data_IF_964061085905
#
_entry.id   IF_964061085905
#
_cell.length_a   1.000
_cell.length_b   1.000
_cell.length_c   1.000
_cell.angle_alpha   90.00
_cell.angle_beta   90.00
_cell.angle_gamma   90.00
#
_symmetry.space_group_name_H-M   'P 1'
#
loop_
_entity.id
_entity.type
_entity.pdbx_description
1 polymer ?
#
# COMPACT_ATOMS: atom_id res chain seq x y z
N UNK A 1 -4.45 -23.36 -16.26
CA UNK A 1 -4.34 -23.33 -14.09
C UNK A 1 -3.23 -22.58 -14.09
N UNK A 2 -1.88 -23.18 -14.50
CA UNK A 2 -0.67 -22.72 -14.56
C UNK A 2 -0.68 -21.08 -14.43
N UNK A 3 -1.22 -20.58 -15.82
CA UNK A 3 -1.23 -19.15 -15.92
C UNK A 3 -1.86 -18.61 -15.25
N UNK A 4 -3.09 -18.40 -14.73
CA UNK A 4 -4.05 -17.91 -13.65
C UNK A 4 -3.25 -17.94 -12.42
N UNK A 5 -2.59 -19.27 -11.84
CA UNK A 5 -1.99 -19.28 -10.73
C UNK A 5 -0.76 -18.81 -10.73
N UNK A 6 -0.37 -17.72 -11.88
CA UNK A 6 1.03 -17.37 -11.93
C UNK A 6 0.62 -15.78 -12.13
N UNK A 7 -0.54 -15.48 -12.79
CA UNK A 7 -1.30 -13.99 -12.36
C UNK A 7 -1.02 -13.52 -10.87
N UNK A 8 -2.26 -14.59 -10.78
CA UNK A 8 -2.46 -14.08 -8.94
C UNK A 8 -1.64 -14.26 -8.10
N UNK A 9 0.16 -14.70 -7.91
CA UNK A 9 1.03 -14.83 -7.31
C UNK A 9 1.07 -13.80 -6.58
N UNK A 10 1.45 -13.89 -4.98
CA UNK A 10 1.36 -12.82 -4.31
C UNK A 10 2.82 -12.02 -4.34
N UNK A 11 3.85 -12.82 -4.41
CA UNK A 11 5.23 -11.96 -4.96
C UNK A 11 4.71 -11.31 -6.13
N UNK A 12 4.19 -10.89 -7.07
CA UNK A 12 4.02 -10.37 -8.05
C UNK A 12 3.73 -8.78 -7.84
N UNK A 13 4.71 -7.39 -7.67
CA UNK A 13 3.97 -6.55 -7.12
C UNK A 13 4.31 -6.13 -6.11
N UNK A 14 4.89 -7.23 -5.14
CA UNK A 14 5.93 -6.77 -3.99
C UNK A 14 6.51 -6.33 -3.46
N UNK A 15 7.23 -5.27 -3.36
CA UNK A 15 8.32 -4.55 -3.02
C UNK A 15 8.47 -3.36 -2.14
N UNK A 16 9.88 -2.96 -1.70
CA UNK A 16 9.76 -2.24 -0.89
C UNK A 16 9.33 -0.80 -1.18
N UNK A 17 9.40 0.22 -0.83
CA UNK A 17 9.18 1.78 -0.87
C UNK A 17 10.59 2.08 -1.60
N UNK A 18 11.63 1.72 -1.17
CA UNK A 18 12.79 2.69 -1.96
C UNK A 18 13.82 1.04 -1.35
N UNK A 19 15.30 1.22 -2.13
CA UNK A 19 15.82 -0.02 -2.02
C UNK A 19 16.49 0.10 -0.54
N UNK A 20 16.43 1.21 0.64
CA UNK A 20 17.12 1.62 1.63
C UNK A 20 16.06 1.37 2.45
N UNK A 21 14.57 1.28 2.06
CA UNK A 21 13.47 1.32 3.35
C UNK A 21 13.37 -0.14 3.58
N UNK A 22 13.33 0.23 5.14
CA UNK A 22 13.65 -1.63 6.14
C UNK A 22 12.14 -2.11 6.30
N UNK A 23 11.24 -1.18 6.30
CA UNK A 23 10.00 -1.10 7.13
C UNK A 23 8.14 -0.85 6.40
N UNK A 24 8.46 -0.46 5.30
CA UNK A 24 7.34 -0.20 4.52
C UNK A 24 7.21 -0.83 3.03
N UNK A 25 6.34 -1.35 2.62
CA UNK A 25 5.86 -2.35 1.35
C UNK A 25 4.90 -1.74 0.74
N UNK A 26 4.68 -2.08 -0.48
CA UNK A 26 3.68 -2.50 -1.25
C UNK A 26 3.62 -3.76 -1.87
N UNK A 27 1.81 -4.04 -2.32
CA UNK A 27 1.43 -5.05 -2.97
C UNK A 27 0.53 -4.86 -3.98
N UNK A 28 0.19 -5.45 -4.53
CA UNK A 28 -0.87 -5.64 -5.49
C UNK A 28 -2.13 -6.42 -4.39
N UNK A 29 -3.14 -6.39 -4.12
CA UNK A 29 -4.33 -6.82 -3.69
C UNK A 29 -4.41 -8.26 -3.82
N UNK A 30 -4.74 -9.31 -2.68
CA UNK A 30 -5.04 -10.81 -2.64
C UNK A 30 -6.23 -11.12 -4.18
N UNK A 31 -5.05 -11.97 -4.93
CA UNK A 31 -6.39 -12.60 -6.19
C UNK A 31 -6.32 -11.49 -7.16
N UNK A 32 -5.50 -11.05 -7.17
CA UNK A 32 -5.38 -9.97 -8.29
C UNK A 32 -5.08 -10.29 -9.87
N UNK A 33 -5.43 -10.55 -10.88
CA UNK A 33 -6.54 -9.24 -11.34
C UNK A 33 -7.91 -9.98 -11.20
N UNK A 34 -8.23 -11.28 -10.56
CA UNK A 34 -9.48 -11.49 -10.78
C UNK A 34 -10.60 -10.52 -9.89
N UNK A 35 -12.24 -10.61 -10.63
CA UNK A 35 -13.11 -9.80 -10.14
C UNK A 35 -13.42 -10.32 -9.04
N UNK A 36 -13.51 -11.71 -8.85
CA UNK A 36 -13.93 -12.35 -7.29
C UNK A 36 -12.77 -13.26 -6.81
N UNK A 37 -12.92 -13.35 -5.24
CA UNK A 37 -11.27 -13.84 -4.81
C UNK A 37 -11.53 -14.86 -3.60
N UNK A 38 -11.85 -16.20 -4.03
CA UNK A 38 -11.65 -16.79 -3.01
C UNK A 38 -10.82 -16.80 -1.50
N UNK A 39 -11.84 -16.90 -0.38
CA UNK A 39 -10.96 -17.11 1.02
C UNK A 39 -9.14 -17.56 0.88
N UNK A 40 -9.35 -18.91 -0.48
CA UNK A 40 -7.95 -19.37 -0.62
C UNK A 40 -6.92 -18.32 -0.86
N UNK A 41 -7.43 -17.41 -1.50
CA UNK A 41 -5.82 -16.93 -2.77
C UNK A 41 -6.10 -15.41 -1.62
N UNK A 42 -7.01 -15.22 -0.84
CA UNK A 42 -6.50 -14.31 0.46
C UNK A 42 -5.95 -14.89 1.29
N UNK A 43 -5.94 -15.91 1.92
CA UNK A 43 -5.02 -16.44 3.11
C UNK A 43 -3.82 -16.58 2.05
N UNK A 44 -3.63 -17.13 1.36
CA UNK A 44 -2.63 -17.22 0.38
C UNK A 44 -1.38 -15.98 0.26
N UNK A 45 -2.46 -15.53 -0.29
CA UNK A 45 -1.39 -13.70 -0.02
C UNK A 45 -1.02 -13.51 1.27
N UNK A 46 -2.30 -13.67 2.50
CA UNK A 46 -1.49 -13.54 4.31
C UNK A 46 -0.19 -13.89 4.14
N UNK A 47 -0.35 -15.44 4.16
CA UNK A 47 0.74 -16.21 4.56
C UNK A 47 2.11 -16.05 3.51
N UNK A 48 2.03 -15.52 2.59
CA UNK A 48 3.49 -14.78 1.86
C UNK A 48 3.32 -13.43 2.82
N UNK A 49 2.28 -12.72 2.82
CA UNK A 49 3.27 -11.50 3.59
C UNK A 49 3.37 -11.69 4.77
N UNK A 50 3.14 -12.47 6.02
CA UNK A 50 3.68 -12.69 6.98
C UNK A 50 4.90 -13.95 6.82
N UNK A 51 5.22 -14.39 6.41
CA UNK A 51 6.27 -15.10 5.87
C UNK A 51 7.92 -14.16 5.27
N UNK A 52 7.55 -12.55 4.65
CA UNK A 52 7.96 -11.68 4.22
C UNK A 52 8.66 -10.55 5.86
N UNK A 53 7.31 -11.40 7.10
CA UNK A 53 7.85 -10.45 8.00
C UNK A 53 6.92 -9.16 8.17
N UNK A 54 5.47 -9.08 7.35
CA UNK A 54 4.67 -8.43 7.55
C UNK A 54 3.80 -8.32 8.27
N UNK A 55 3.42 -7.22 9.52
CA UNK A 55 2.66 -7.47 10.57
C UNK A 55 1.85 -6.24 10.52
N UNK A 56 1.72 -5.78 9.29
CA UNK A 56 0.47 -4.22 9.02
C UNK A 56 0.29 -4.58 8.26
N UNK A 57 -1.13 -4.10 7.76
CA UNK A 57 -1.67 -3.72 6.32
C UNK A 57 -2.42 -2.55 6.11
N UNK A 58 -2.06 -1.46 5.45
CA UNK A 58 -3.41 -0.28 4.77
C UNK A 58 -3.58 -0.85 3.35
N UNK A 59 -4.86 -1.27 3.36
CA UNK A 59 -5.37 -1.27 2.40
C UNK A 59 -6.27 -0.59 1.80
N UNK A 60 -6.27 0.31 0.68
CA UNK A 60 -6.71 1.43 -0.44
C UNK A 60 -7.60 1.46 -1.00
N UNK A 61 -8.41 0.21 -0.76
CA UNK A 61 -9.44 -0.52 -1.51
C UNK A 61 -10.44 0.65 -1.12
N UNK A 62 -11.75 1.19 -2.52
CA UNK A 62 -12.91 1.92 -2.19
C UNK A 62 -13.53 0.84 -1.55
N UNK A 63 -14.87 0.68 -1.79
CA UNK A 63 -16.11 -0.07 -1.23
C UNK A 63 -16.17 -0.78 -2.22
N UNK A 64 -16.75 -0.55 -3.29
CA UNK A 64 -16.87 -1.29 -4.53
C UNK A 64 -15.82 -2.38 -4.90
N UNK A 65 -14.13 -2.32 -4.63
CA UNK A 65 -13.30 -3.33 -5.02
C UNK A 65 -13.54 -3.94 -3.85
N UNK A 66 -13.96 -3.78 -2.46
CA UNK A 66 -13.73 -4.88 -1.62
C UNK A 66 -15.04 -5.81 -1.85
N UNK A 67 -16.48 -5.06 -2.66
CA UNK A 67 -17.12 -6.39 -3.09
C UNK A 67 -16.54 -7.81 -3.86
N UNK A 68 -15.28 -7.55 -4.68
CA UNK A 68 -14.50 -8.92 -5.25
C UNK A 68 -14.30 -9.95 -3.41
N UNK A 69 -14.70 -9.37 -2.56
CA UNK A 69 -14.33 -10.57 -1.30
C UNK A 69 -15.72 -10.87 -0.67
N UNK A 70 -15.97 -12.05 0.33
CA UNK A 70 -16.85 -11.64 1.48
C UNK A 70 -16.40 -10.95 2.53
N UNK A 71 -15.36 -11.04 2.94
CA UNK A 71 -15.01 -10.06 3.93
C UNK A 71 -13.09 -10.07 4.35
N UNK A 72 -12.85 -9.05 3.60
CA UNK A 72 -11.44 -9.00 3.38
C UNK A 72 -10.96 -8.39 4.35
N UNK A 73 -11.60 -6.74 4.74
CA UNK A 73 -10.82 -6.20 6.16
C UNK A 73 -11.46 -7.22 7.22
N UNK A 74 -12.15 -7.95 8.05
CA UNK A 74 -12.50 -8.85 9.32
C UNK A 74 -11.20 -9.97 8.99
N UNK A 75 -11.09 -10.37 7.64
CA UNK A 75 -9.81 -11.81 7.62
C UNK A 75 -8.68 -10.71 8.02
N UNK A 76 -8.38 -9.75 7.40
CA UNK A 76 -7.06 -9.24 8.12
C UNK A 76 -7.34 -8.89 9.13
N UNK A 77 -8.19 -7.98 10.31
CA UNK A 77 -8.19 -7.52 11.44
C UNK A 77 -7.79 -9.01 12.26
N UNK A 78 -8.35 -10.26 11.89
CA UNK A 78 -8.44 -11.41 13.10
C UNK A 78 -7.45 -11.96 12.37
N UNK A 79 -6.23 -11.72 11.40
CA UNK A 79 -4.86 -12.56 11.53
C UNK A 79 -4.01 -11.36 11.77
N UNK A 80 -3.98 -10.41 11.32
CA UNK A 80 -2.50 -9.00 11.88
C UNK A 80 -3.20 -8.54 13.23
N UNK A 81 -4.69 -8.55 13.86
CA UNK A 81 -4.89 -7.52 14.72
C UNK A 81 -5.79 -6.29 14.35
N UNK A 82 -6.79 -6.05 14.99
CA UNK A 82 -7.36 -4.60 14.92
C UNK A 82 -6.80 -3.41 14.63
N UNK A 83 -5.99 -3.15 15.67
CA UNK A 83 -4.48 -2.35 15.57
C UNK A 83 -3.63 -2.24 14.09
N UNK A 84 -3.28 -3.24 13.88
CA UNK A 84 -2.52 -3.62 12.65
C UNK A 84 -2.69 -3.26 11.06
N UNK A 85 -4.49 -3.19 11.38
CA UNK A 85 -5.14 -2.88 9.90
C UNK A 85 -5.87 -1.43 9.43
N UNK A 86 -5.44 -1.00 8.71
CA UNK A 86 -5.73 0.57 8.50
C UNK A 86 -6.63 0.63 6.82
N UNK A 87 -7.50 0.42 6.92
CA UNK A 87 -8.40 1.11 5.50
C UNK A 87 -8.83 2.38 5.60
N UNK A 88 -8.15 2.97 4.21
CA UNK A 88 -8.52 4.44 3.98
C UNK A 88 -8.71 4.06 2.53
N UNK A 89 -9.86 4.37 2.02
CA UNK A 89 -10.47 3.90 0.60
C UNK A 89 -10.32 5.42 0.07
N UNK A 90 -9.17 4.96 -1.18
CA UNK A 90 -8.78 5.79 -2.04
C UNK A 90 -9.50 5.47 -3.69
N UNK A 91 -9.98 6.54 -4.04
CA UNK A 91 -10.62 5.68 -5.41
C UNK A 91 -9.50 5.44 -6.68
N UNK A 92 -9.70 4.90 -7.91
CA UNK A 92 -8.90 4.38 -8.77
C UNK A 92 -8.74 5.55 -9.68
N UNK A 93 -7.22 5.45 -10.04
CA UNK A 93 -6.72 7.08 -10.37
C UNK A 93 -6.92 8.28 -9.83
N UNK A 94 -7.40 8.09 -8.44
CA UNK A 94 -6.83 9.47 -7.48
C UNK A 94 -5.61 9.53 -6.66
N UNK A 95 -5.73 10.28 -6.27
CA UNK A 95 -5.03 11.08 -5.05
C UNK A 95 -5.45 10.59 -3.33
N UNK A 96 -4.60 10.78 -2.83
CA UNK A 96 -5.40 10.51 -0.95
C UNK A 96 -5.62 12.23 -0.95
N UNK A 97 -6.94 11.94 -0.13
CA UNK A 97 -7.05 13.27 0.46
C UNK A 97 -5.79 13.82 1.22
N UNK A 98 -5.62 15.38 1.52
CA UNK A 98 -4.18 15.36 1.98
C UNK A 98 -4.77 15.14 3.81
N UNK A 99 -5.71 15.33 4.15
CA UNK A 99 -6.39 14.83 6.01
C UNK A 99 -6.37 13.24 6.27
N UNK A 100 -6.28 12.42 4.68
CA UNK A 100 -6.21 11.16 4.63
C UNK A 100 -4.82 10.78 5.03
N UNK A 101 -4.09 11.37 4.13
CA UNK A 101 -2.99 11.22 4.15
C UNK A 101 -1.64 11.51 5.20
N UNK A 102 -1.75 12.93 6.13
CA UNK A 102 -1.41 13.78 7.45
C UNK A 102 -1.57 12.70 8.51
N UNK A 103 -3.54 12.55 8.07
CA UNK A 103 -3.67 12.21 9.76
C UNK A 103 -3.72 10.85 10.09
N UNK A 104 -3.68 9.86 9.16
CA UNK A 104 -4.46 8.37 9.07
C UNK A 104 -3.12 8.04 8.32
N UNK A 105 -2.69 7.73 7.10
CA UNK A 105 -1.81 7.30 6.67
C UNK A 105 -0.42 6.85 7.20
N UNK A 106 0.37 8.73 7.14
CA UNK A 106 1.40 8.76 7.91
C UNK A 106 1.49 8.27 8.96
N UNK A 107 0.92 9.14 10.01
CA UNK A 107 0.91 8.59 11.20
C UNK A 107 1.15 6.82 11.47
N UNK A 108 -0.02 5.72 10.91
CA UNK A 108 0.19 4.48 10.55
C UNK A 108 1.41 4.01 10.35
N UNK A 109 2.00 4.68 9.44
CA UNK A 109 3.28 3.87 9.18
C UNK A 109 4.44 4.45 9.91
N UNK A 110 4.12 5.20 10.50
CA UNK A 110 5.20 5.68 11.40
C UNK A 110 5.51 5.20 12.78
N UNK A 111 4.25 4.67 12.89
CA UNK A 111 3.82 3.90 14.28
C UNK A 111 4.03 2.40 13.95
N UNK A 112 4.29 1.79 12.94
CA UNK A 112 5.28 0.56 12.28
C UNK A 112 6.37 0.72 12.54
N UNK A 113 7.19 2.03 11.71
CA UNK A 113 8.43 1.94 11.78
C UNK A 113 9.27 2.30 13.51
N UNK A 114 8.94 2.65 13.99
CA UNK A 114 8.57 3.04 16.12
C UNK A 114 8.83 1.47 16.20
N UNK A 115 7.82 0.35 15.90
CA UNK A 115 7.96 -0.11 16.57
C UNK A 115 8.35 -1.33 15.94
N UNK A 116 9.37 -1.02 15.07
CA UNK A 116 9.64 -1.98 14.50
C UNK A 116 9.33 -3.10 13.61
N UNK A 117 7.83 -2.77 13.11
CA UNK A 117 6.93 -3.76 12.56
C UNK A 117 7.00 -3.48 10.91
N UNK A 118 7.03 -4.18 9.84
CA UNK A 118 6.46 -4.26 9.15
C UNK A 118 5.25 -4.05 8.07
N UNK A 119 5.00 -2.68 7.51
CA UNK A 119 3.69 -2.24 6.87
C UNK A 119 3.88 -2.68 5.23
N UNK A 120 2.55 -3.46 4.70
CA UNK A 120 2.75 -3.31 3.61
C UNK A 120 1.13 -2.52 3.30
N UNK A 121 1.41 -1.78 2.26
CA UNK A 121 0.44 -1.08 1.14
C UNK A 121 -0.13 -1.40 0.16
N UNK A 122 -1.41 -1.59 0.07
CA UNK A 122 -1.91 -1.99 -1.05
C UNK A 122 -2.84 -1.84 -1.86
N UNK A 123 -3.13 -1.61 -2.78
CA UNK A 123 -4.24 -1.11 -3.64
C UNK A 123 -4.80 -2.46 -4.61
N UNK A 124 -5.58 -2.05 -5.92
CA UNK A 124 -5.77 -3.17 -6.50
C UNK A 124 -4.35 -3.81 -7.47
N UNK A 125 -4.03 -2.96 -8.72
CA UNK A 125 -2.98 -3.04 -8.96
C UNK A 125 -1.30 -2.72 -8.11
N UNK A 126 -1.18 -2.10 -6.90
CA UNK A 126 -0.15 -2.04 -6.64
C UNK A 126 0.90 -1.06 -7.23
N UNK A 127 0.21 -0.10 -8.10
CA UNK A 127 0.81 0.68 -8.86
C UNK A 127 0.98 2.00 -8.95
N UNK A 128 -0.36 2.77 -8.80
CA UNK A 128 -0.89 4.39 -8.24
C UNK A 128 -1.37 4.55 -7.52
N UNK A 129 -2.21 4.38 -6.75
CA UNK A 129 -2.66 4.53 -5.42
C UNK A 129 -1.31 3.83 -4.35
N UNK A 130 -1.06 3.29 -4.59
CA UNK A 130 0.35 2.64 -3.55
C UNK A 130 1.12 3.31 -3.71
N UNK A 131 1.79 3.97 -5.49
CA UNK A 131 2.78 4.74 -5.56
C UNK A 131 2.81 5.78 -4.72
N UNK A 132 1.70 6.77 -4.57
CA UNK A 132 1.50 7.88 -4.31
C UNK A 132 1.77 8.00 -3.08
N UNK A 133 1.30 6.74 -2.57
CA UNK A 133 1.30 6.57 -0.69
C UNK A 133 2.70 6.86 -0.19
N UNK A 134 3.89 5.83 -0.85
CA UNK A 134 4.73 5.24 -0.92
C UNK A 134 5.41 6.47 -1.08
N UNK A 135 5.53 7.14 -2.00
CA UNK A 135 6.47 8.46 -2.72
C UNK A 135 6.19 9.58 -1.36
N UNK A 136 4.61 9.70 -0.70
CA UNK A 136 4.69 10.39 0.65
C UNK A 136 5.55 10.25 1.86
N UNK A 137 5.41 8.84 1.94
CA UNK A 137 6.37 8.23 2.84
C UNK A 137 7.37 8.38 2.79
N UNK A 138 8.18 8.72 1.88
CA UNK A 138 9.87 8.74 1.52
C UNK A 138 9.90 10.23 1.52
N UNK A 139 9.33 11.04 1.32
CA UNK A 139 9.37 12.79 1.30
C UNK A 139 9.09 13.14 3.19
N UNK A 140 7.80 12.52 3.32
CA UNK A 140 7.98 12.87 4.81
C UNK A 140 8.52 12.20 6.13
N UNK A 141 8.71 11.20 5.84
CA UNK A 141 9.66 9.98 6.82
C UNK A 141 11.43 9.67 6.72
N UNK A 142 11.67 10.05 5.42
CA UNK A 142 13.04 9.96 4.57
C UNK A 142 13.55 10.91 4.24
N UNK A 143 12.85 12.44 4.39
CA UNK A 143 13.16 13.72 3.82
C UNK A 143 13.78 13.62 2.37
N UNK A 144 13.51 12.59 1.72
CA UNK A 144 13.80 12.95 -0.12
C UNK A 144 12.73 13.88 -0.49
N UNK A 145 13.74 14.69 -1.63
CA UNK A 145 12.50 15.45 -2.65
C UNK A 145 11.65 14.77 -3.10
N UNK A 146 10.85 15.48 -3.68
CA UNK A 146 9.04 14.76 -4.48
C UNK A 146 10.06 14.02 -5.51
N UNK A 147 11.04 14.48 -6.75
CA UNK A 147 11.58 13.86 -7.63
C UNK A 147 12.48 12.68 -6.88
N UNK A 148 12.72 12.59 -6.00
CA UNK A 148 13.73 11.05 -5.81
C UNK A 148 12.62 10.16 -4.69
N UNK A 149 12.14 10.46 -4.06
CA UNK A 149 10.31 9.83 -3.96
C UNK A 149 9.64 8.95 -5.25
N UNK A 150 9.75 10.03 -5.89
CA UNK A 150 8.53 9.52 -7.34
C UNK A 150 9.50 8.64 -8.39
N UNK A 151 11.05 9.07 -8.01
CA UNK A 151 12.30 8.13 -9.21
C UNK A 151 12.28 6.63 -8.31
N UNK A 152 12.55 6.76 -6.71
CA UNK A 152 12.82 5.63 -6.01
C UNK A 152 11.56 4.93 -5.86
N UNK A 153 10.70 4.82 -5.82
CA UNK A 153 8.90 4.41 -6.01
C UNK A 153 9.00 3.60 -7.48
N UNK A 154 9.29 4.60 -8.54
CA UNK A 154 9.45 4.02 -10.10
C UNK A 154 10.42 2.82 -10.23
N UNK A 155 11.53 3.07 -9.52
CA UNK A 155 12.31 1.80 -9.73
C UNK A 155 11.96 0.24 -9.46
N UNK A 156 11.28 0.69 -8.13
CA UNK A 156 10.30 -0.50 -7.46
C UNK A 156 9.17 -1.07 -8.22
N UNK A 157 8.82 -0.50 -9.64
CA UNK A 157 7.54 -0.99 -9.93
C UNK A 157 6.35 -0.10 -9.90
N UNK A 158 6.80 0.95 -9.81
CA UNK A 158 5.17 2.16 -9.40
C UNK A 158 4.90 3.43 -10.11
N UNK A 159 3.89 3.72 -10.05
CA UNK A 159 4.06 5.07 -10.97
C UNK A 159 3.14 5.90 -9.91
N UNK A 160 3.46 6.65 -9.20
CA UNK A 160 3.10 7.57 -8.27
C UNK A 160 2.22 8.61 -9.18
N UNK A 161 2.33 8.66 -10.30
CA UNK A 161 1.86 9.99 -11.16
C UNK A 161 0.41 9.34 -12.12
N UNK A 162 -0.37 8.10 -11.41
CA UNK A 162 -0.81 7.74 -12.16
C UNK A 162 -2.21 8.03 -12.25
N UNK A 163 -2.33 9.15 -11.31
CA UNK A 163 -3.49 9.41 -10.93
C UNK A 163 -3.73 10.96 -12.31
N UNK A 164 -4.86 10.93 -12.57
CA UNK A 164 -5.23 12.17 -13.27
C UNK A 164 -5.47 13.17 -12.77
N UNK A 165 -4.90 13.47 -11.44
CA UNK A 165 -5.12 14.44 -10.54
C UNK A 165 -3.35 15.18 -10.67
N UNK A 166 -2.86 16.26 -11.15
CA UNK A 166 -1.77 16.50 -11.47
C UNK A 166 -1.25 17.48 -10.09
N UNK A 167 -2.10 17.51 -8.59
CA UNK A 167 -1.75 18.16 -7.43
C UNK A 167 -0.78 17.36 -6.90
N UNK A 168 -0.06 16.24 -7.26
CA UNK A 168 0.58 15.12 -6.36
C UNK A 168 1.66 16.36 -5.75
N UNK A 169 2.55 16.67 -6.50
CA UNK A 169 3.75 17.64 -6.08
C UNK A 169 3.28 18.13 -4.42
N UNK A 170 2.20 19.47 -5.23
CA UNK A 170 1.68 19.69 -3.85
C UNK A 170 1.28 19.26 -2.44
N UNK A 171 0.75 17.63 -2.94
CA UNK A 171 0.35 17.05 -1.71
C UNK A 171 1.77 16.43 -0.81
N UNK A 172 2.72 16.05 -1.89
CA UNK A 172 3.97 15.49 -1.40
C UNK A 172 4.69 16.58 -0.54
N UNK A 173 4.58 18.06 -1.23
CA UNK A 173 5.39 19.39 -0.21
C UNK A 173 4.33 19.39 1.48
N UNK A 174 3.02 18.77 1.38
CA UNK A 174 2.31 19.14 2.73
C UNK A 174 2.65 17.82 3.99
N UNK A 175 3.15 16.89 3.23
CA UNK A 175 3.86 15.49 3.83
C UNK A 175 5.28 15.91 4.71
N UNK A 176 5.96 17.18 3.91
CA UNK A 176 7.08 17.32 4.28
C UNK A 176 7.13 17.75 5.82
N UNK A 177 7.85 17.41 6.69
CA UNK A 177 8.18 17.93 7.87
C UNK A 177 7.08 17.37 8.64
N UNK A 178 6.51 16.25 8.77
CA UNK A 178 4.59 15.72 8.95
C UNK A 178 5.64 14.94 10.70
N UNK A 179 6.41 14.84 10.63
CA UNK A 179 7.45 14.24 11.79
C UNK A 179 8.64 15.08 12.08
N UNK A 180 8.53 16.02 11.75
CA UNK A 180 10.04 16.73 12.03
C UNK A 180 10.41 17.50 13.81
#
# INVERSE_FOLDING_TARGET
MKLAQWMSSPERGFSVASEEEPCVFGARRPGFPFPRVSSLLVHSWIAFMQAQGITRVLCLLPPRQLDAYDDLLGTYRQIFGEHNVLWVPIEDFHLAEETQLIDQILPFLAEGERQQEKTVVHCSGGVGRTGHVLAAWLVSGRGMSNEEAIAAVKRQGRNARESRDKRLDMLLDRCRGVFS
#
